data_IF_953600986444
#
_entry.id   IF_953600986444
#
_cell.length_a   1.000
_cell.length_b   1.000
_cell.length_c   1.000
_cell.angle_alpha   90.00
_cell.angle_beta   90.00
_cell.angle_gamma   90.00
#
_symmetry.space_group_name_H-M   'P 1'
#
loop_
_entity.id
_entity.type
_entity.pdbx_description
1 polymer ?
#
# COMPACT_ATOMS: atom_id res chain seq x y z
N UNK A 1 -7.67 -8.06 8.27
CA UNK A 1 -7.62 -7.60 6.76
C UNK A 1 -6.52 -7.20 6.38
N UNK A 2 -5.44 -7.70 5.94
CA UNK A 2 -4.37 -6.75 5.59
C UNK A 2 -3.54 -6.58 4.15
N UNK A 3 -3.25 -5.41 3.69
CA UNK A 3 -2.72 -4.96 2.45
C UNK A 3 -1.07 -4.65 2.71
N UNK A 4 -0.81 -5.24 1.50
CA UNK A 4 0.77 -4.94 0.92
C UNK A 4 0.87 -4.50 -0.23
N UNK A 5 1.38 -3.57 -0.52
CA UNK A 5 1.47 -2.54 -1.75
C UNK A 5 2.96 -2.34 -1.77
N UNK A 6 3.32 -2.42 -3.50
CA UNK A 6 4.45 -2.46 -3.48
C UNK A 6 4.24 -1.45 -4.66
N UNK A 7 4.66 -0.62 -4.80
CA UNK A 7 4.85 0.79 -6.53
C UNK A 7 5.64 0.70 -6.57
N UNK A 8 6.56 0.68 -8.07
CA UNK A 8 7.34 0.91 -8.70
C UNK A 8 6.89 2.01 -9.27
N UNK A 9 7.96 3.20 -9.68
CA UNK A 9 8.10 4.30 -10.75
C UNK A 9 9.56 4.12 -11.30
N UNK A 10 9.16 3.64 -12.37
CA UNK A 10 10.57 4.03 -13.51
C UNK A 10 10.88 5.36 -14.46
N UNK A 11 11.82 6.22 -13.87
CA UNK A 11 12.34 7.32 -15.09
C UNK A 11 13.05 6.80 -15.88
N UNK A 12 12.44 6.95 -17.20
CA UNK A 12 13.84 6.85 -17.97
C UNK A 12 14.17 8.60 -18.75
N UNK A 13 15.07 8.72 -19.13
CA UNK A 13 15.58 9.82 -19.63
C UNK A 13 16.72 9.56 -20.64
N UNK A 14 16.77 9.99 -22.04
CA UNK A 14 17.61 10.09 -22.92
C UNK A 14 19.09 10.22 -22.40
N UNK A 15 19.29 10.74 -21.48
CA UNK A 15 20.49 10.86 -21.19
C UNK A 15 21.16 10.77 -19.42
N UNK A 16 20.08 10.47 -18.74
CA UNK A 16 20.65 10.08 -17.77
C UNK A 16 20.59 8.50 -17.19
N UNK A 17 20.75 8.07 -16.20
CA UNK A 17 20.78 6.55 -15.38
C UNK A 17 19.40 5.97 -15.44
N UNK A 18 18.07 5.38 -15.59
CA UNK A 18 17.07 4.66 -14.90
C UNK A 18 17.24 5.26 -13.29
N UNK A 19 16.50 5.85 -12.88
CA UNK A 19 16.23 5.87 -11.49
C UNK A 19 14.55 4.91 -10.99
N UNK A 20 14.54 4.05 -10.31
CA UNK A 20 13.91 3.04 -9.70
C UNK A 20 13.74 3.64 -8.53
N UNK A 21 12.20 4.06 -8.46
CA UNK A 21 12.01 4.47 -6.84
C UNK A 21 10.62 3.16 -6.82
N UNK A 22 11.25 2.69 -5.36
CA UNK A 22 10.10 1.49 -4.75
C UNK A 22 9.71 2.01 -3.40
N UNK A 23 8.27 1.97 -3.21
CA UNK A 23 7.83 2.15 -2.28
C UNK A 23 6.88 1.07 -2.04
N UNK A 24 7.09 0.43 -0.37
CA UNK A 24 6.04 -0.59 -0.36
C UNK A 24 5.32 -0.01 1.16
N UNK A 25 4.10 -0.01 0.72
CA UNK A 25 3.52 0.40 2.25
C UNK A 25 2.22 -1.06 2.81
N UNK A 26 2.65 -1.46 3.85
CA UNK A 26 1.81 -2.05 4.58
C UNK A 26 0.85 -1.65 5.54
N UNK A 27 -0.69 -1.98 5.16
CA UNK A 27 -1.93 -1.76 6.14
C UNK A 27 -2.54 -2.53 6.52
N UNK A 28 -2.82 -2.76 8.00
CA UNK A 28 -3.43 -4.00 8.60
C UNK A 28 -4.45 -2.97 9.83
N UNK A 29 -5.80 -4.42 9.68
CA UNK A 29 -6.42 -3.76 10.81
C UNK A 29 -7.42 -5.28 10.86
N UNK A 30 -8.15 -5.31 12.58
CA UNK A 30 -9.18 -6.48 12.62
C UNK A 30 -10.08 -5.78 12.04
N UNK A 31 -11.08 -7.16 11.48
CA UNK A 31 -12.86 -6.45 11.34
C UNK A 31 -13.30 -5.86 12.58
N UNK A 32 -12.94 -6.47 13.68
CA UNK A 32 -13.54 -5.41 15.16
C UNK A 32 -13.06 -4.17 15.34
N UNK A 33 -12.00 -3.61 14.95
CA UNK A 33 -11.01 -2.64 14.99
C UNK A 33 -11.51 -1.41 13.98
N UNK A 34 -11.90 -2.12 12.74
CA UNK A 34 -12.64 -1.46 12.08
C UNK A 34 -14.32 -1.37 11.95
N UNK A 35 -14.54 -1.71 12.66
CA UNK A 35 -16.21 -2.13 12.91
C UNK A 35 -16.41 -0.68 14.44
N UNK A 36 -15.11 -1.06 14.91
CA UNK A 36 -15.49 -0.05 16.48
C UNK A 36 -14.98 1.62 15.73
N UNK A 37 -14.41 1.57 14.74
CA UNK A 37 -14.74 3.03 13.47
C UNK A 37 -15.92 3.06 12.88
N UNK A 38 -16.83 2.38 13.19
CA UNK A 38 -18.00 2.62 12.38
C UNK A 38 -18.29 2.01 10.88
N UNK A 39 -17.29 1.15 10.41
CA UNK A 39 -17.17 0.29 9.33
C UNK A 39 -18.08 -1.20 9.30
N UNK A 40 -18.11 -1.79 8.12
CA UNK A 40 -19.40 -3.09 8.38
C UNK A 40 -18.55 -3.95 9.51
N UNK A 41 -18.67 -4.57 10.12
CA UNK A 41 -17.97 -6.02 10.51
C UNK A 41 -18.25 -7.52 9.43
N UNK A 42 -18.92 -7.45 8.72
CA UNK A 42 -19.02 -8.20 7.45
C UNK A 42 -17.64 -8.10 6.61
N UNK A 43 -17.42 -8.98 6.51
CA UNK A 43 -15.98 -9.46 5.57
C UNK A 43 -16.19 -8.92 3.70
N UNK A 44 -17.49 -9.29 3.27
CA UNK A 44 -17.69 -9.58 2.22
C UNK A 44 -18.05 -8.03 1.68
N UNK A 45 -18.06 -7.37 3.14
CA UNK A 45 -18.09 -5.79 2.15
C UNK A 45 -16.75 -4.78 2.25
N UNK A 46 -15.49 -5.56 2.14
CA UNK A 46 -14.29 -5.30 2.26
C UNK A 46 -13.57 -5.88 0.98
N UNK A 47 -14.57 -6.29 -0.15
CA UNK A 47 -14.15 -7.12 -1.46
C UNK A 47 -13.38 -5.63 -2.77
N UNK A 48 -13.47 -4.31 -2.22
CA UNK A 48 -12.36 -3.59 -3.05
C UNK A 48 -11.33 -3.08 -2.55
N UNK A 49 -10.10 -3.54 -2.88
CA UNK A 49 -8.80 -3.11 -1.87
C UNK A 49 -8.51 -1.55 -1.94
N UNK A 50 -8.97 -0.99 -3.36
CA UNK A 50 -8.89 0.54 -3.45
C UNK A 50 -9.66 1.14 -2.19
N UNK A 51 -10.83 0.68 -2.05
CA UNK A 51 -11.90 1.44 -1.25
C UNK A 51 -11.14 1.17 0.07
N UNK A 52 -11.15 -0.11 0.73
CA UNK A 52 -10.13 -0.42 1.81
C UNK A 52 -8.79 0.21 2.39
N UNK A 53 -7.77 0.29 1.56
CA UNK A 53 -6.57 0.70 1.22
C UNK A 53 -6.87 2.08 1.95
N UNK A 54 -7.42 3.11 1.79
CA UNK A 54 -8.04 3.98 2.83
C UNK A 54 -8.45 3.86 4.02
N UNK A 55 -8.81 3.02 4.43
CA UNK A 55 -9.49 2.65 6.05
C UNK A 55 -8.42 2.10 6.60
N UNK A 56 -7.64 1.24 6.35
CA UNK A 56 -6.55 0.63 6.97
C UNK A 56 -5.53 1.23 7.52
N UNK A 57 -4.80 1.27 8.79
CA UNK A 57 -3.93 2.19 9.32
C UNK A 57 -2.75 1.34 8.26
N UNK A 58 -1.68 2.72 8.47
CA UNK A 58 -0.46 1.99 7.86
C UNK A 58 0.54 1.64 9.20
N UNK A 59 1.26 0.36 8.93
CA UNK A 59 2.13 -0.52 9.95
C UNK A 59 3.64 -0.05 9.73
N UNK A 60 3.64 -0.27 8.27
CA UNK A 60 5.08 0.09 7.70
C UNK A 60 5.04 0.90 6.41
N UNK A 61 5.69 1.80 6.15
CA UNK A 61 5.96 2.13 5.08
C UNK A 61 7.71 2.58 4.52
N UNK A 62 7.70 2.01 3.65
CA UNK A 62 9.51 2.42 3.03
C UNK A 62 9.69 2.69 2.26
N UNK A 63 10.27 3.71 1.52
CA UNK A 63 10.66 3.82 -0.29
C UNK A 63 12.22 3.26 -0.08
N UNK A 64 11.92 2.97 -1.39
CA UNK A 64 14.02 3.12 -1.82
C UNK A 64 14.15 3.30 -2.89
N UNK A 65 15.25 3.59 -3.43
CA UNK A 65 16.10 3.95 -4.70
C UNK A 65 16.67 2.96 -5.08
N UNK A 66 16.21 1.74 -5.86
CA UNK A 66 16.75 0.79 -6.31
C UNK A 66 18.13 1.23 -7.36
N UNK A 67 19.09 1.00 -7.53
CA UNK A 67 20.37 1.00 -8.26
C UNK A 67 20.25 0.30 -9.39
N UNK A 68 20.63 0.34 -10.62
CA UNK A 68 20.13 -1.11 -11.44
C UNK A 68 22.01 -1.23 -11.79
N UNK A 69 22.31 -2.13 -11.58
CA UNK A 69 23.99 -3.05 -11.53
C UNK A 69 24.29 -3.43 -12.84
#
# INVERSE_FOLDING_TARGET
>A
MRLRDTRVLCTFSESAKPVIVRDICWREATFKALASKGYPSDNASYNDPNVISQRLPVVLHKTQKLKVS
#
